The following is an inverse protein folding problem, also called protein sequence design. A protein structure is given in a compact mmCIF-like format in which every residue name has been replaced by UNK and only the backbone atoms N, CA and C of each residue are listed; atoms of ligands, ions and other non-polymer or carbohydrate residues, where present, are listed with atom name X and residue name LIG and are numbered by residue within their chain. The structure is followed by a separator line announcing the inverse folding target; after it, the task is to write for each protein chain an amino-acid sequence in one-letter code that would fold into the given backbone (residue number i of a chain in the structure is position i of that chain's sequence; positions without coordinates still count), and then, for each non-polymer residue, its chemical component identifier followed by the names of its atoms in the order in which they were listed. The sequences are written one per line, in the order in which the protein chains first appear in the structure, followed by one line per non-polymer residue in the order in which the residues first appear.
data_IF_268270421190
#
_entry.id   IF_268270421190
#
_cell.length_a   1.000
_cell.length_b   1.000
_cell.length_c   1.000
_cell.angle_alpha   90.00
_cell.angle_beta   90.00
_cell.angle_gamma   90.00
#
_symmetry.space_group_name_H-M   'P 1'
#
loop_
_entity.id
_entity.type
_entity.pdbx_description
1 polymer ?
#
# COMPACT_ATOMS: atom_id res chain seq x y z
N UNK A 1 6.48 15.99 -14.69
CA UNK A 1 6.62 13.98 -13.95
C UNK A 1 5.51 14.15 -12.49
N UNK A 2 3.92 13.61 -12.74
CA UNK A 2 3.40 13.57 -11.86
C UNK A 2 3.75 12.59 -10.41
N UNK A 3 3.62 13.21 -9.62
CA UNK A 3 3.49 12.49 -8.36
C UNK A 3 2.52 11.89 -7.60
N UNK A 4 1.81 10.83 -7.23
CA UNK A 4 0.90 11.22 -6.40
C UNK A 4 1.29 11.24 -4.97
N UNK A 5 1.08 11.70 -3.81
CA UNK A 5 0.94 11.59 -2.43
C UNK A 5 -0.44 10.94 -1.86
N UNK A 6 -0.37 9.98 -0.84
CA UNK A 6 -1.66 9.97 -0.22
C UNK A 6 -1.62 10.99 1.00
N UNK A 7 -2.01 12.27 0.84
CA UNK A 7 -2.24 13.07 1.93
C UNK A 7 -3.65 12.62 2.95
N UNK A 8 -3.44 12.27 4.21
CA UNK A 8 -4.54 11.90 4.97
C UNK A 8 -5.06 13.23 5.43
N UNK A 9 -5.86 14.32 5.32
CA UNK A 9 -6.71 14.91 5.81
C UNK A 9 -7.54 14.53 6.61
N UNK A 10 -7.72 14.43 8.48
CA UNK A 10 -8.37 14.18 8.94
C UNK A 10 -9.93 13.86 9.18
N UNK A 11 -10.58 14.67 7.82
CA UNK A 11 -12.07 14.62 7.48
C UNK A 11 -12.28 14.25 6.04
N UNK A 12 -11.08 13.74 5.35
CA UNK A 12 -11.59 13.48 3.98
C UNK A 12 -9.88 12.62 3.14
N UNK A 13 -9.98 11.36 3.41
CA UNK A 13 -8.98 10.81 2.70
C UNK A 13 -9.42 10.45 1.58
N UNK A 14 -8.04 11.65 0.48
CA UNK A 14 -7.73 11.67 -0.38
C UNK A 14 -6.89 11.76 -1.59
N UNK A 15 -6.50 11.02 -2.33
CA UNK A 15 -5.36 10.96 -3.62
C UNK A 15 -5.34 12.42 -3.75
N UNK A 16 -3.64 12.98 -3.67
CA UNK A 16 -3.05 14.20 -3.89
C UNK A 16 -2.22 13.84 -4.79
N UNK A 17 -2.42 14.42 -5.80
CA UNK A 17 -1.41 14.73 -7.00
C UNK A 17 -0.39 15.69 -6.94
N UNK A 18 0.83 15.61 -7.11
CA UNK A 18 2.09 16.65 -7.12
C UNK A 18 2.78 16.27 -8.66
N UNK A 19 2.72 17.54 -9.51
CA UNK A 19 3.90 17.69 -9.90
C UNK A 19 4.91 17.87 -9.54
N UNK A 20 5.88 17.21 -10.31
CA UNK A 20 7.32 17.98 -9.86
C UNK A 20 7.95 18.63 -10.90
N UNK A 21 8.24 19.81 -10.55
CA UNK A 21 8.39 20.92 -11.60
C UNK A 21 9.75 20.46 -11.67
N UNK A 22 11.36 20.23 -10.79
CA UNK A 22 12.19 20.11 -11.17
C UNK A 22 13.15 19.52 -10.06
N UNK A 23 13.89 19.27 -10.22
CA UNK A 23 15.32 18.93 -9.35
C UNK A 23 16.74 19.48 -9.77
N UNK A 24 16.73 20.38 -8.82
CA UNK A 24 17.98 21.32 -8.59
C UNK A 24 18.71 20.57 -7.24
N UNK A 25 20.34 20.03 -7.44
CA UNK A 25 20.98 20.06 -5.97
C UNK A 25 20.78 18.90 -4.98
N UNK A 26 19.49 17.85 -5.58
CA UNK A 26 19.18 16.92 -4.86
C UNK A 26 17.80 17.29 -4.21
N UNK A 27 17.14 18.41 -4.01
CA UNK A 27 16.14 19.18 -4.14
C UNK A 27 15.29 19.00 -5.12
N UNK A 28 13.41 18.62 -4.99
CA UNK A 28 12.61 18.50 -5.43
C UNK A 28 11.55 19.48 -5.69
N UNK A 29 11.60 20.34 -6.41
CA UNK A 29 10.39 20.98 -6.21
C UNK A 29 8.60 20.75 -6.76
N UNK A 30 8.05 20.59 -6.05
CA UNK A 30 6.82 20.06 -6.41
C UNK A 30 5.53 20.97 -6.14
N UNK A 31 4.56 20.64 -6.99
CA UNK A 31 3.31 21.63 -6.73
C UNK A 31 2.26 20.72 -6.79
N UNK A 32 0.66 20.63 -5.87
CA UNK A 32 0.14 20.20 -5.89
C UNK A 32 -0.48 20.51 -7.13
N UNK A 33 -1.47 19.18 -7.73
CA UNK A 33 -2.54 19.93 -8.81
C UNK A 33 -3.40 19.65 -8.20
N UNK A 34 -4.60 20.58 -8.82
CA UNK A 34 -5.81 20.47 -8.42
C UNK A 34 -6.97 20.43 -9.66
N UNK A 35 -7.61 20.14 -9.17
CA UNK A 35 -9.18 19.95 -9.99
C UNK A 35 -9.39 20.66 -10.95
N UNK A 36 -9.56 21.55 -10.83
CA UNK A 36 -9.18 23.06 -12.22
C UNK A 36 -8.22 23.36 -12.96
N UNK A 37 -7.47 22.52 -12.73
CA UNK A 37 -6.18 22.41 -13.10
C UNK A 37 -6.27 21.02 -14.34
N UNK A 38 -6.28 20.00 -13.76
CA UNK A 38 -7.20 18.53 -14.38
C UNK A 38 -7.94 19.03 -15.70
N UNK A 39 -9.19 20.24 -15.48
CA UNK A 39 -10.09 20.43 -16.15
C UNK A 39 -9.49 21.18 -17.93
N UNK A 40 -8.37 22.21 -16.91
CA UNK A 40 -8.13 22.46 -18.10
C UNK A 40 -6.73 21.73 -18.83
N UNK A 41 -6.76 20.43 -18.59
CA UNK A 41 -5.86 19.90 -19.51
C UNK A 41 -6.76 19.02 -20.54
N UNK A 42 -8.28 18.86 -20.57
CA UNK A 42 -9.12 18.14 -21.25
C UNK A 42 -8.73 16.96 -21.34
N UNK A 43 -8.60 16.07 -20.23
CA UNK A 43 -8.15 14.92 -19.88
C UNK A 43 -9.32 14.34 -19.09
N UNK A 44 -10.05 13.50 -19.00
CA UNK A 44 -10.58 12.46 -17.65
C UNK A 44 -9.75 12.22 -16.49
N UNK A 45 -10.67 12.83 -15.34
CA UNK A 45 -9.90 12.72 -14.18
C UNK A 45 -9.03 11.46 -13.41
N UNK A 46 -10.16 10.34 -13.71
CA UNK A 46 -9.48 8.55 -14.01
C UNK A 46 -8.16 8.27 -15.09
N UNK A 47 -7.86 8.95 -15.79
CA UNK A 47 -6.93 9.40 -16.78
C UNK A 47 -5.37 9.54 -16.25
N UNK A 48 -5.74 11.05 -15.76
CA UNK A 48 -4.52 11.50 -15.23
C UNK A 48 -3.75 11.08 -13.73
N UNK A 49 -4.99 10.12 -12.95
CA UNK A 49 -4.99 9.28 -11.54
C UNK A 49 -4.42 7.96 -12.15
N UNK A 50 -4.24 7.40 -12.91
CA UNK A 50 -3.84 5.78 -13.41
C UNK A 50 -2.54 6.43 -14.32
N UNK A 51 -2.14 7.35 -14.57
CA UNK A 51 -0.79 8.05 -15.31
C UNK A 51 0.26 8.31 -14.20
N UNK A 52 -0.38 8.79 -13.25
CA UNK A 52 0.45 9.47 -12.04
C UNK A 52 0.73 7.85 -11.51
N UNK A 53 0.17 6.97 -10.81
CA UNK A 53 -0.44 5.96 -10.47
C UNK A 53 1.23 5.21 -11.29
N UNK A 54 1.16 4.59 -12.65
CA UNK A 54 2.12 4.26 -13.23
C UNK A 54 3.33 4.95 -13.19
N UNK A 55 3.43 6.37 -13.47
CA UNK A 55 5.07 7.43 -12.97
C UNK A 55 5.33 7.32 -11.77
N UNK A 56 4.27 6.67 -10.60
CA UNK A 56 4.70 7.15 -9.47
C UNK A 56 5.40 5.41 -9.00
N UNK A 57 4.96 4.07 -10.07
CA UNK A 57 5.64 3.19 -9.91
C UNK A 57 6.95 3.10 -10.32
N UNK A 58 6.67 3.66 -11.58
CA UNK A 58 8.27 3.61 -12.00
C UNK A 58 9.94 4.60 -11.44
N UNK A 59 9.14 5.56 -10.66
CA UNK A 59 9.78 6.52 -10.01
C UNK A 59 10.27 6.29 -8.56
N UNK A 60 9.59 5.30 -8.33
CA UNK A 60 9.58 4.69 -6.75
C UNK A 60 8.78 3.07 -6.86
N UNK A 61 9.47 2.14 -7.58
CA UNK A 61 8.93 1.13 -7.40
C UNK A 61 8.38 0.41 -5.95
N UNK A 62 7.58 -0.88 -6.14
CA UNK A 62 7.11 -1.52 -4.62
C UNK A 62 7.94 -2.31 -3.80
N UNK A 63 8.33 -2.18 -2.71
CA UNK A 63 8.93 -2.98 -2.36
C UNK A 63 8.14 -4.10 -0.68
N UNK A 64 8.12 -4.70 -0.87
CA UNK A 64 7.38 -5.67 -0.34
C UNK A 64 8.50 -6.81 1.02
N UNK A 65 8.48 -6.39 2.01
CA UNK A 65 8.94 -7.11 3.13
C UNK A 65 8.74 -7.93 4.19
N UNK A 66 9.03 -9.04 4.36
CA UNK A 66 8.62 -9.79 5.49
C UNK A 66 8.16 -9.71 6.96
N UNK A 67 7.42 -9.22 7.42
CA UNK A 67 7.34 -8.81 9.24
C UNK A 67 8.09 -9.26 10.07
N UNK A 68 8.13 -11.09 9.39
CA UNK A 68 9.32 -11.66 10.69
C UNK A 68 10.32 -11.27 10.73
N UNK A 69 11.55 -10.76 8.95
CA UNK A 69 12.50 -10.22 8.89
C UNK A 69 12.33 -8.82 9.55
N UNK A 70 11.48 -8.15 9.41
CA UNK A 70 11.85 -6.70 10.46
C UNK A 70 11.80 -6.86 11.30
N UNK A 71 11.43 -8.08 12.27
CA UNK A 71 11.45 -7.53 13.45
C UNK A 71 12.87 -8.54 14.16
N UNK A 72 13.44 -8.91 13.02
CA UNK A 72 15.12 -9.56 13.63
C UNK A 72 15.83 -8.46 13.77
N UNK A 73 16.56 -8.72 14.99
CA UNK A 73 17.27 -7.87 14.70
C UNK A 73 18.85 -7.64 14.60
N UNK A 74 18.95 -8.22 13.11
CA UNK A 74 20.39 -8.32 12.08
C UNK A 74 20.71 -6.96 11.78
N UNK A 75 19.87 -5.76 12.09
CA UNK A 75 20.40 -4.46 11.22
C UNK A 75 20.04 -4.48 9.89
N UNK A 76 19.50 -5.81 9.43
CA UNK A 76 19.58 -5.75 7.53
C UNK A 76 18.04 -5.16 7.32
N UNK A 77 17.46 -4.46 7.95
CA UNK A 77 16.19 -4.13 7.99
C UNK A 77 15.26 -3.97 6.54
N UNK A 78 16.24 -4.07 5.53
CA UNK A 78 15.39 -3.80 4.40
C UNK A 78 16.51 -4.47 2.88
N UNK A 79 17.22 -4.84 3.12
CA UNK A 79 18.05 -5.43 2.14
C UNK A 79 17.68 -6.37 0.92
N UNK A 80 15.90 -7.26 1.81
CA UNK A 80 15.68 -8.19 1.05
C UNK A 80 13.80 -7.57 0.77
N UNK A 81 13.76 -6.59 -0.23
CA UNK A 81 12.32 -6.70 -0.27
C UNK A 81 11.92 -7.44 -1.55
N UNK A 82 11.36 -8.05 -1.50
CA UNK A 82 10.59 -8.35 -2.68
C UNK A 82 10.00 -7.22 -4.16
N UNK A 83 9.80 -7.30 -5.07
CA UNK A 83 9.60 -6.82 -6.39
C UNK A 83 10.50 -5.98 -6.64
N UNK A 84 12.29 -6.55 -6.33
CA UNK A 84 13.21 -5.34 -6.40
C UNK A 84 14.00 -5.45 -7.91
N UNK A 85 13.37 -6.13 -8.69
CA UNK A 85 13.14 -5.93 -10.75
C UNK A 85 13.12 -7.33 -10.87
N UNK A 86 13.55 -7.55 -12.40
CA UNK A 86 13.56 -8.43 -13.02
C UNK A 86 14.32 -9.36 -12.68
N UNK A 87 15.54 -9.45 -11.81
CA UNK A 87 16.01 -10.45 -11.89
C UNK A 87 16.48 -11.09 -10.47
N UNK A 88 15.73 -10.40 -9.45
CA UNK A 88 14.91 -10.77 -8.10
C UNK A 88 13.85 -12.05 -8.33
N UNK A 89 14.85 -13.18 -7.96
CA UNK A 89 13.63 -14.42 -8.03
C UNK A 89 13.28 -14.71 -6.65
N UNK A 90 13.58 -14.03 -5.62
CA UNK A 90 13.02 -14.21 -4.09
C UNK A 90 11.69 -14.32 -4.08
N UNK A 91 11.40 -15.34 -4.60
CA UNK A 91 9.80 -15.95 -3.86
C UNK A 91 9.52 -15.91 -2.59
N UNK A 92 8.03 -15.36 -1.89
CA UNK A 92 7.61 -15.28 -0.92
C UNK A 92 7.77 -16.75 -0.59
N UNK A 93 8.71 -16.91 0.65
CA UNK A 93 8.90 -18.11 1.39
C UNK A 93 7.59 -18.68 2.05
N UNK A 94 7.91 -20.09 1.87
CA UNK A 94 6.36 -20.44 2.28
C UNK A 94 5.97 -20.75 3.77
N UNK A 95 4.75 -20.68 3.97
CA UNK A 95 4.67 -20.16 4.67
C UNK A 95 4.74 -19.07 5.97
N UNK A 96 5.52 -17.82 4.59
CA UNK A 96 5.21 -16.54 5.31
C UNK A 96 3.58 -15.99 4.56
N UNK A 97 2.72 -14.89 5.65
CA UNK A 97 1.84 -15.03 4.65
C UNK A 97 1.75 -13.27 5.38
N UNK A 98 2.39 -12.38 5.77
CA UNK A 98 2.29 -11.40 7.04
C UNK A 98 3.49 -10.38 6.26
N UNK A 99 3.11 -9.07 5.57
CA UNK A 99 4.50 -8.56 4.54
C UNK A 99 4.10 -7.14 5.52
N UNK A 100 4.93 -6.77 4.94
CA UNK A 100 5.26 -5.05 4.74
C UNK A 100 5.11 -4.56 3.88
N UNK A 101 4.37 -3.46 2.97
CA UNK A 101 4.11 -3.12 1.63
C UNK A 101 4.74 -1.84 1.34
N UNK A 102 5.59 -0.97 1.31
CA UNK A 102 5.85 0.21 0.85
C UNK A 102 6.50 0.44 -0.63
N UNK A 103 7.33 1.81 -0.75
CA UNK A 103 8.69 1.66 -1.74
C UNK A 103 9.57 1.70 -1.64
N UNK A 104 10.42 2.15 -2.46
CA UNK A 104 11.53 2.41 -2.51
C UNK A 104 12.17 3.67 -1.45
N UNK A 105 11.47 4.93 -1.74
CA UNK A 105 11.59 5.93 -1.47
C UNK A 105 11.18 5.49 0.61
N UNK A 106 10.36 4.63 0.71
CA UNK A 106 10.05 4.54 2.35
C UNK A 106 8.81 5.60 2.43
N UNK A 107 8.43 6.23 1.69
CA UNK A 107 8.03 7.37 2.14
C UNK A 107 6.44 7.35 1.08
N UNK A 108 5.27 7.96 1.34
CA UNK A 108 3.80 7.63 1.07
C UNK A 108 4.11 6.42 -0.16
N UNK A 109 4.36 5.23 0.82
CA UNK A 109 4.19 4.14 0.18
C UNK A 109 3.09 3.39 0.38
N UNK A 110 2.04 3.26 1.52
CA UNK A 110 1.01 2.78 1.06
C UNK A 110 0.02 2.66 -0.53
N UNK A 111 0.36 3.78 -0.83
CA UNK A 111 -0.33 4.04 -2.43
C UNK A 111 -0.16 2.62 -2.97
N UNK A 112 1.72 1.87 -3.05
CA UNK A 112 2.12 1.09 -3.76
C UNK A 112 1.49 -0.20 -4.15
N UNK A 113 0.32 -0.32 -3.17
CA UNK A 113 -0.68 -1.61 -3.63
C UNK A 113 -1.75 -1.23 -4.37
N UNK A 114 -1.97 -0.23 -5.13
CA UNK A 114 -2.87 0.66 -6.23
C UNK A 114 -2.24 0.70 -7.57
N UNK A 115 -0.59 0.11 -7.54
CA UNK A 115 0.05 -0.12 -8.46
C UNK A 115 -0.42 -0.68 -9.67
N UNK A 116 -0.28 -0.13 -10.72
CA UNK A 116 -0.91 -1.47 -11.95
C UNK A 116 0.06 -2.88 -11.60
N UNK A 117 -0.84 -4.18 -11.67
CA UNK A 117 -0.32 -5.39 -11.45
C UNK A 117 0.46 -5.49 -9.44
N UNK A 118 0.28 -4.84 -8.89
CA UNK A 118 1.02 -5.10 -7.74
C UNK A 118 0.00 -5.89 -6.95
N UNK A 119 -0.81 -5.52 -6.61
CA UNK A 119 -2.06 -6.70 -5.97
C UNK A 119 -2.56 -7.76 -6.70
N UNK A 120 -2.22 -8.02 -8.24
CA UNK A 120 -2.33 -9.11 -8.67
C UNK A 120 -1.51 -9.73 -8.12
N UNK A 121 0.30 -9.88 -8.17
CA UNK A 121 1.27 -10.59 -8.17
C UNK A 121 1.53 -10.77 -6.68
N UNK A 122 0.48 -9.91 -5.74
CA UNK A 122 0.54 -10.47 -4.48
C UNK A 122 0.15 -11.30 -4.37
N UNK A 123 -1.70 -11.00 -4.84
CA UNK A 123 -2.84 -12.51 -4.45
C UNK A 123 -1.73 -13.58 -5.37
N UNK A 124 -1.34 -13.63 -6.55
CA UNK A 124 -0.56 -14.59 -6.91
C UNK A 124 0.20 -15.31 -5.94
N UNK A 125 1.43 -14.66 -6.00
CA UNK A 125 2.56 -14.75 -4.72
C UNK A 125 2.14 -15.46 -3.17
N UNK A 126 0.64 -15.16 -2.85
CA UNK A 126 0.12 -15.85 -1.50
C UNK A 126 -0.73 -16.46 -1.52
N UNK A 127 -1.23 -17.05 -3.11
CA UNK A 127 -2.35 -18.19 -3.42
C UNK A 127 -3.51 -17.38 -3.16
N UNK A 128 -4.29 -16.23 -3.05
CA UNK A 128 -5.39 -16.34 -2.98
C UNK A 128 -5.49 -14.78 -2.45
N UNK A 129 -6.50 -14.56 -1.91
CA UNK A 129 -7.37 -13.03 -1.37
C UNK A 129 -6.33 -12.75 -0.25
N UNK A 130 -5.99 -11.40 0.23
CA UNK A 130 -5.39 -11.14 1.18
C UNK A 130 -6.08 -9.59 2.05
N UNK A 131 -5.50 -10.00 3.01
CA UNK A 131 -5.93 -8.07 3.88
C UNK A 131 -4.82 -7.00 3.58
N UNK A 132 -5.48 -5.86 3.73
CA UNK A 132 -4.60 -4.67 3.80
C UNK A 132 -4.91 -3.96 5.20
N UNK A 133 -4.17 -3.85 5.86
CA UNK A 133 -4.48 -2.52 6.82
C UNK A 133 -2.91 -1.32 6.81
N UNK A 134 -3.73 -0.48 6.55
CA UNK A 134 -2.89 0.53 6.24
C UNK A 134 -2.31 1.70 7.67
N UNK A 135 -1.88 1.06 8.16
CA UNK A 135 -0.59 0.98 9.60
C UNK A 135 0.27 2.77 9.39
N UNK A 136 0.28 3.73 8.38
CA UNK A 136 0.57 4.36 7.47
C UNK A 136 0.02 5.14 6.48
N UNK A 137 0.16 6.64 6.20
CA UNK A 137 0.37 6.70 4.46
C UNK A 137 2.00 6.00 3.80
N UNK A 138 2.88 5.83 4.43
CA UNK A 138 4.34 5.25 4.42
C UNK A 138 4.20 4.20 4.02
N UNK A 139 2.99 2.59 4.38
CA UNK A 139 3.10 1.79 4.25
C UNK A 139 1.63 0.91 4.78
N UNK A 140 1.41 -0.56 3.74
CA UNK A 140 0.31 -1.05 4.68
C UNK A 140 0.93 -2.61 5.05
N UNK A 141 0.10 -2.93 6.20
CA UNK A 141 0.61 -4.25 6.07
C UNK A 141 -0.64 -5.61 5.63
N UNK A 142 0.52 -5.91 4.44
CA UNK A 142 -0.73 -7.44 3.82
C UNK A 142 -0.57 -8.56 4.57
N UNK A 143 -1.41 -9.36 4.75
CA UNK A 143 -1.99 -10.52 5.29
C UNK A 143 -3.14 -11.50 4.45
N UNK A 144 -2.60 -12.47 4.22
CA UNK A 144 -2.89 -13.83 3.45
C UNK A 144 -4.37 -14.34 3.96
N UNK A 145 -5.48 -14.43 3.68
CA UNK A 145 -6.59 -15.17 3.84
C UNK A 145 -6.70 -16.14 4.82
N UNK A 146 -6.90 -16.45 6.00
CA UNK A 146 -6.77 -18.16 6.62
C UNK A 146 -5.56 -18.28 7.49
N UNK A 147 -4.61 -17.15 7.22
CA UNK A 147 -3.31 -16.97 8.09
C UNK A 147 -3.64 -16.40 9.83
N UNK A 148 -4.14 -15.20 9.50
CA UNK A 148 -4.76 -14.30 10.93
C UNK A 148 -6.47 -13.49 10.79
N UNK A 149 -6.95 -14.03 12.09
CA UNK A 149 -8.56 -13.45 11.26
C UNK A 149 -8.57 -11.97 11.35
N UNK A 150 -9.27 -11.20 10.57
CA UNK A 150 -9.22 -9.77 10.14
C UNK A 150 -9.53 -9.11 11.41
N UNK A 151 -10.05 -9.88 12.60
CA UNK A 151 -10.39 -8.98 13.97
C UNK A 151 -9.49 -8.57 14.96
N UNK A 152 -8.03 -9.49 14.42
CA UNK A 152 -6.97 -9.46 15.28
C UNK A 152 -5.99 -8.85 14.28
N UNK A 153 -6.35 -8.55 12.91
CA UNK A 153 -5.61 -7.60 12.00
C UNK A 153 -5.67 -6.13 12.70
N UNK A 154 -7.50 -5.87 12.36
CA UNK A 154 -7.81 -4.65 12.93
C UNK A 154 -7.53 -3.56 13.92
N UNK A 155 -7.64 -5.16 15.05
CA UNK A 155 -7.48 -4.71 16.42
C UNK A 155 -5.88 -4.15 16.41
N UNK A 156 -4.57 -5.14 15.74
CA UNK A 156 -3.55 -4.51 15.82
C UNK A 156 -3.06 -3.42 14.94
N UNK A 157 -4.03 -2.92 14.09
CA UNK A 157 -4.16 -1.87 13.22
C UNK A 157 -4.58 -0.55 13.74
N UNK A 158 -6.04 -1.04 15.07
CA UNK A 158 -5.71 0.60 15.53
C UNK A 158 -4.93 0.39 16.83
N UNK A 159 -4.14 0.02 17.43
CA UNK A 159 -3.44 -0.78 18.56
C UNK A 159 -1.90 0.74 18.19
N UNK A 160 -1.51 -0.19 16.77
CA UNK A 160 -0.34 0.70 16.08
C UNK A 160 -0.80 2.11 15.73
N UNK A 161 -2.19 2.27 14.97
CA UNK A 161 -2.29 4.06 14.98
C UNK A 161 -2.57 4.44 16.27
N UNK A 162 -2.59 4.12 17.55
CA UNK A 162 -2.60 5.61 18.30
C UNK A 162 -1.27 5.21 18.77
N UNK A 163 -0.83 4.11 18.89
CA UNK A 163 0.62 4.05 19.62
C UNK A 163 1.66 4.96 18.53
N UNK A 164 1.60 4.39 17.55
CA UNK A 164 2.91 4.88 16.64
C UNK A 164 2.34 5.60 15.46
N UNK A 165 1.52 5.96 14.94
CA UNK A 165 1.34 6.69 13.79
C UNK A 165 1.01 7.97 14.18
N UNK A 166 1.63 8.88 13.78
CA UNK A 166 0.90 10.24 13.53
C UNK A 166 -0.48 10.49 13.38
N UNK A 167 -1.23 11.68 14.21
CA UNK A 167 -2.76 11.49 13.46
C UNK A 167 -3.12 11.66 11.82
N UNK A 168 -1.91 12.78 11.38
CA UNK A 168 -1.91 13.30 10.06
C UNK A 168 -1.29 12.10 9.11
N UNK A 169 -1.20 11.03 9.19
CA UNK A 169 -0.56 9.59 8.82
C UNK A 169 -1.31 8.90 9.38
N UNK A 170 -2.42 8.77 9.81
CA UNK A 170 -3.45 7.58 9.57
C UNK A 170 -4.40 7.82 8.59
N UNK A 171 -4.78 6.37 7.61
CA UNK A 171 -5.26 6.38 6.70
C UNK A 171 -6.71 6.15 6.98
N UNK A 172 -6.50 4.99 8.27
CA UNK A 172 -7.84 3.98 8.35
C UNK A 172 -7.59 3.12 9.66
N UNK A 173 -8.38 2.58 10.02
CA UNK A 173 -8.59 2.04 11.26
C UNK A 173 -9.47 1.06 11.32
N UNK A 174 -9.61 0.96 9.39
CA UNK A 174 -10.15 -0.65 8.92
C UNK A 174 -9.44 -1.32 8.67
N UNK A 175 -9.91 -2.58 7.67
CA UNK A 175 -9.05 -3.64 7.21
C UNK A 175 -9.93 -3.92 5.93
N UNK A 176 -9.44 -4.00 5.31
CA UNK A 176 -9.69 -3.80 3.10
C UNK A 176 -9.04 -5.45 3.07
N UNK A 177 -10.05 -6.08 2.40
CA UNK A 177 -9.89 -7.09 1.38
C UNK A 177 -9.66 -7.21 0.01
N UNK A 178 -8.51 -7.69 -0.66
CA UNK A 178 -8.26 -7.79 -1.93
C UNK A 178 -8.75 -9.12 -2.63
N UNK A 179 -9.78 -9.34 -3.31
CA UNK A 179 -10.03 -10.24 -4.00
C UNK A 179 -9.46 -10.49 -5.17
N UNK A 180 -9.33 -11.61 -5.41
CA UNK A 180 -8.06 -11.66 -6.14
C UNK A 180 -8.60 -12.43 -7.61
N UNK A 181 -10.15 -13.21 -7.70
CA UNK A 181 -10.58 -13.37 -8.49
C UNK A 181 -11.51 -12.38 -8.91
N UNK A 182 -12.32 -11.25 -8.44
CA UNK A 182 -12.94 -10.22 -8.53
C UNK A 182 -11.78 -8.35 -9.13
N UNK A 183 -10.60 -8.92 -8.61
CA UNK A 183 -9.44 -7.51 -8.89
C UNK A 183 -10.08 -6.48 -8.53
N UNK A 184 -11.19 -6.68 -6.88
CA UNK A 184 -11.62 -5.51 -6.45
C UNK A 184 -10.92 -5.34 -5.04
N UNK A 185 -10.98 -4.15 -4.55
CA UNK A 185 -10.61 -3.74 -3.22
C UNK A 185 -12.30 -3.53 -2.51
N UNK A 186 -12.34 -4.09 -1.04
CA UNK A 186 -13.69 -4.39 -0.17
C UNK A 186 -12.94 -3.44 1.30
N UNK A 187 -13.62 -3.00 1.84
CA UNK A 187 -13.45 -2.48 3.18
C UNK A 187 -14.21 -3.35 4.23
N UNK A 188 -13.46 -3.78 4.60
CA UNK A 188 -14.67 -5.06 6.17
C UNK A 188 -14.84 -4.16 6.90
N UNK A 189 -16.39 -4.71 7.07
CA UNK A 189 -17.20 -3.93 8.20
C UNK A 189 -17.82 -4.82 9.47
N UNK A 190 -18.30 -4.13 10.64
CA UNK A 190 -18.91 -5.04 11.48
C UNK A 190 -19.26 -6.35 11.24
N UNK A 191 -18.99 -7.22 11.14
CA UNK A 191 -20.65 -8.50 10.52
C UNK A 191 -20.13 -8.91 9.33
N UNK A 192 -19.07 -8.55 8.13
CA UNK A 192 -18.44 -9.14 7.14
C UNK A 192 -17.83 -10.40 7.54
N UNK A 193 -17.19 -10.49 8.71
CA UNK A 193 -16.04 -11.35 9.60
C UNK A 193 -16.89 -12.64 9.57
N UNK A 194 -17.38 -12.98 8.57
CA UNK A 194 -18.62 -14.44 8.81
C UNK A 194 -17.69 -15.46 8.16
N UNK A 195 -17.48 -16.36 9.55
CA UNK A 195 -17.08 -18.10 9.06
C UNK A 195 -16.84 -18.28 8.02
N UNK A 196 -15.12 -18.57 8.03
CA UNK A 196 -14.46 -19.86 7.76
C UNK A 196 -14.67 -21.04 8.81
N UNK A 197 -16.20 -21.72 7.80
CA UNK A 197 -16.19 -22.93 8.24
C UNK A 197 -14.74 -23.84 8.32
N UNK A 198 -14.74 -24.04 9.40
CA UNK A 198 -13.70 -25.39 9.41
C UNK A 198 -14.35 -26.57 9.22
N UNK A 199 -14.07 -27.04 8.04
CA UNK A 199 -14.54 -28.33 7.64
C UNK A 199 -13.40 -29.23 8.21
N UNK A 200 -13.51 -29.75 9.11
CA UNK A 200 -12.73 -31.07 10.02
C UNK A 200 -12.47 -31.91 8.55
#
# INVERSE_FOLDING_TARGET
RVRSSAASDVYKRQLVLYCVLSHLGGDYFTTKVYRDQVQKWMVPEAEVMRAALVNTSFLYPPRLYSIQCLMGWDGKRYENGIFMGEDDEQKIPPGMRSYLLTNTLEINGAIAVFYPGVAEKIAQDLGGDFYIAFTSIHEAQIHGVGMISPEIVEYSLQETNRECTRPEEVLSNHVYLYNQEKKTFSMLMDGDFLEVEHEE
#
